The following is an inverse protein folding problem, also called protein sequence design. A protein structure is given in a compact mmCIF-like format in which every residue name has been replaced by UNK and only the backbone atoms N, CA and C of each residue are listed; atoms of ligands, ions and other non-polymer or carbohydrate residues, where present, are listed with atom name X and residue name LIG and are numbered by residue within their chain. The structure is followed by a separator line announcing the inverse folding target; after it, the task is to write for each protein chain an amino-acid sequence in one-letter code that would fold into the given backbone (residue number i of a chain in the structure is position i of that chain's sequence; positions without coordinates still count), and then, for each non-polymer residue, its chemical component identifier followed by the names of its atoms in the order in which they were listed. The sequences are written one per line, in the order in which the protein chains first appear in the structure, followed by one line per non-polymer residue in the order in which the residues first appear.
data_IF_770503035190
#
_entry.id   IF_770503035190
#
_cell.length_a   1.000
_cell.length_b   1.000
_cell.length_c   1.000
_cell.angle_alpha   90.00
_cell.angle_beta   90.00
_cell.angle_gamma   90.00
#
_symmetry.space_group_name_H-M   'P 1'
#
loop_
_entity.id
_entity.type
_entity.pdbx_description
1 polymer ?
#
# COMPACT_ATOMS: atom_id res chain seq x y z
N UNK A 1 31.90 29.18 -74.31
CA UNK A 1 31.06 28.07 -73.32
C UNK A 1 30.84 27.70 -71.96
N UNK A 2 31.15 28.84 -71.14
CA UNK A 2 31.87 28.27 -69.69
C UNK A 2 30.94 29.84 -68.66
N UNK A 3 30.03 30.27 -69.13
CA UNK A 3 29.56 31.64 -68.50
C UNK A 3 27.94 31.39 -68.48
N UNK A 4 27.04 30.64 -69.57
CA UNK A 4 25.44 30.66 -69.34
C UNK A 4 25.12 30.01 -68.59
N UNK A 5 26.02 28.91 -67.91
CA UNK A 5 25.58 28.06 -66.78
C UNK A 5 25.28 28.45 -65.35
N UNK A 6 25.66 29.62 -64.93
CA UNK A 6 25.57 30.72 -63.69
C UNK A 6 24.40 31.18 -63.42
N UNK A 7 24.03 31.46 -64.36
CA UNK A 7 22.28 33.01 -64.42
C UNK A 7 21.32 32.36 -64.65
N UNK A 8 21.01 30.90 -64.72
CA UNK A 8 19.74 30.32 -64.68
C UNK A 8 19.82 29.96 -63.10
N UNK A 9 20.20 29.41 -62.49
CA UNK A 9 20.33 29.06 -61.07
C UNK A 9 19.90 30.05 -59.81
N UNK A 10 20.70 30.94 -60.18
CA UNK A 10 20.01 32.36 -59.36
C UNK A 10 18.91 32.97 -59.89
N UNK A 11 17.84 32.86 -60.25
CA UNK A 11 16.59 33.67 -60.75
C UNK A 11 15.49 32.50 -60.40
N UNK A 12 15.97 30.92 -60.41
CA UNK A 12 14.57 29.56 -59.56
C UNK A 12 15.08 29.96 -58.05
N UNK A 13 16.03 30.56 -57.45
CA UNK A 13 15.85 30.69 -55.66
C UNK A 13 15.37 31.99 -55.48
N UNK A 14 14.88 33.01 -56.13
CA UNK A 14 14.03 34.26 -55.91
C UNK A 14 13.12 34.44 -55.73
N UNK A 15 12.63 33.31 -56.42
CA UNK A 15 10.47 33.43 -56.39
C UNK A 15 10.38 31.92 -55.50
N UNK A 16 11.46 31.75 -54.61
CA UNK A 16 11.00 30.78 -53.42
C UNK A 16 11.05 31.55 -52.17
N UNK A 17 11.84 32.69 -51.97
CA UNK A 17 11.73 33.44 -51.31
C UNK A 17 10.49 34.66 -51.39
N UNK A 18 9.79 34.81 -52.14
CA UNK A 18 9.03 35.44 -51.87
C UNK A 18 7.20 34.59 -51.62
N UNK A 19 7.12 33.51 -52.17
CA UNK A 19 6.33 32.73 -51.22
C UNK A 19 5.68 32.12 -50.20
N UNK A 20 7.59 32.75 -49.72
CA UNK A 20 7.11 32.21 -48.02
C UNK A 20 7.00 33.32 -46.68
N UNK A 21 6.71 34.37 -47.25
CA UNK A 21 5.99 35.46 -46.39
C UNK A 21 5.06 35.90 -46.35
N UNK A 22 3.90 35.31 -46.89
CA UNK A 22 2.85 35.60 -46.97
C UNK A 22 1.55 34.70 -46.60
N UNK A 23 2.05 33.80 -45.80
CA UNK A 23 1.26 33.04 -44.87
C UNK A 23 0.90 33.13 -43.33
N UNK A 24 1.67 33.87 -43.01
CA UNK A 24 1.75 34.21 -41.22
C UNK A 24 1.80 35.71 -40.87
N UNK A 25 0.21 36.04 -41.75
CA UNK A 25 -0.23 37.22 -41.31
C UNK A 25 -2.03 37.20 -41.24
N UNK A 26 -2.51 35.85 -40.64
CA UNK A 26 -4.21 35.65 -40.78
C UNK A 26 -4.34 34.35 -39.88
N UNK A 27 -4.10 34.55 -38.91
CA UNK A 27 -4.73 33.49 -37.61
C UNK A 27 -3.98 33.76 -36.41
N UNK A 28 -4.04 34.77 -35.83
CA UNK A 28 -4.39 35.20 -34.11
C UNK A 28 -5.35 35.68 -34.09
N UNK A 29 -6.39 34.54 -33.89
CA UNK A 29 -7.38 35.12 -32.88
C UNK A 29 -8.21 33.76 -33.45
N UNK A 30 -8.22 32.67 -32.57
CA UNK A 30 -9.14 31.56 -31.43
C UNK A 30 -7.63 30.80 -30.65
N UNK A 31 -7.53 30.92 -29.99
CA UNK A 31 -7.05 29.82 -28.79
C UNK A 31 -8.18 30.41 -27.66
N UNK A 32 -9.10 29.74 -27.81
CA UNK A 32 -9.85 29.61 -26.70
C UNK A 32 -10.65 27.73 -26.61
N UNK A 33 -10.06 26.97 -25.51
CA UNK A 33 -10.77 26.00 -25.40
C UNK A 33 -9.91 24.51 -26.42
N UNK A 34 -9.25 23.96 -25.75
CA UNK A 34 -8.61 22.48 -25.96
C UNK A 34 -9.32 22.54 -24.49
N UNK A 35 -10.70 21.59 -25.27
CA UNK A 35 -11.45 20.93 -23.86
C UNK A 35 -10.23 19.72 -24.10
N UNK A 36 -9.65 19.25 -23.10
CA UNK A 36 -8.80 17.71 -22.69
C UNK A 36 -10.67 16.94 -23.03
N UNK A 37 -10.29 15.97 -23.61
CA UNK A 37 -11.11 14.90 -23.71
C UNK A 37 -10.40 14.15 -22.50
N UNK A 38 -11.26 14.03 -21.80
CA UNK A 38 -11.21 13.07 -20.32
C UNK A 38 -11.50 11.96 -20.87
N UNK A 39 -10.43 11.11 -21.33
CA UNK A 39 -10.77 9.69 -21.37
C UNK A 39 -11.55 9.10 -20.09
N UNK A 40 -12.42 9.16 -19.91
CA UNK A 40 -13.12 8.56 -18.62
C UNK A 40 -12.96 7.22 -18.90
N UNK A 41 -11.85 6.53 -18.48
CA UNK A 41 -11.53 4.86 -18.54
C UNK A 41 -12.51 5.06 -17.24
N UNK A 42 -13.83 4.05 -17.50
CA UNK A 42 -14.40 3.56 -16.59
C UNK A 42 -13.64 2.37 -15.82
N UNK A 43 -13.02 2.87 -15.21
CA UNK A 43 -12.26 1.83 -14.11
C UNK A 43 -13.15 1.46 -13.12
N UNK A 44 -13.98 0.07 -13.76
CA UNK A 44 -14.59 -0.27 -13.02
C UNK A 44 -13.90 -1.07 -11.66
N UNK A 45 -14.24 -0.71 -10.72
CA UNK A 45 -13.43 -1.11 -9.41
C UNK A 45 -13.86 -2.18 -8.94
N UNK A 46 -12.82 -3.71 -8.86
CA UNK A 46 -13.28 -4.76 -8.98
C UNK A 46 -13.25 -5.03 -7.72
N UNK A 47 -14.57 -5.65 -7.13
CA UNK A 47 -14.39 -6.58 -5.80
C UNK A 47 -13.55 -7.50 -5.48
N UNK A 48 -12.42 -7.38 -4.63
CA UNK A 48 -11.64 -7.89 -4.18
C UNK A 48 -11.85 -8.38 -2.86
N UNK A 49 -11.30 -10.18 -2.34
CA UNK A 49 -11.19 -10.54 -0.83
C UNK A 49 -9.52 -9.97 -1.06
N UNK A 50 -9.97 -9.08 0.65
CA UNK A 50 -8.42 -8.30 0.99
C UNK A 50 -7.80 -9.32 2.06
N UNK A 51 -8.13 -10.42 2.82
CA UNK A 51 -8.08 -11.54 3.81
C UNK A 51 -9.07 -12.35 3.89
N UNK A 52 -8.85 -13.13 4.04
CA UNK A 52 -9.60 -14.74 5.22
C UNK A 52 -9.15 -15.05 6.56
N UNK A 53 -9.94 -15.11 7.86
CA UNK A 53 -8.86 -15.51 8.69
C UNK A 53 -9.76 -15.35 10.14
N UNK A 54 -9.67 -16.27 10.87
CA UNK A 54 -10.05 -16.39 12.36
C UNK A 54 -10.07 -14.99 13.33
N UNK A 55 -11.04 -13.99 13.97
CA UNK A 55 -10.74 -13.02 14.55
C UNK A 55 -10.86 -13.45 16.19
N UNK A 56 -10.28 -12.40 16.91
CA UNK A 56 -10.05 -13.07 18.73
C UNK A 56 -11.35 -13.80 19.29
N UNK A 57 -12.25 -13.97 18.91
CA UNK A 57 -13.53 -14.45 19.24
C UNK A 57 -13.75 -15.78 18.71
N UNK A 58 -12.82 -15.96 17.98
CA UNK A 58 -12.95 -17.34 16.94
C UNK A 58 -13.96 -17.41 16.04
N UNK A 59 -14.57 -16.38 15.60
CA UNK A 59 -15.72 -16.16 14.65
C UNK A 59 -14.48 -15.90 13.16
N UNK A 60 -14.58 -16.86 12.00
CA UNK A 60 -13.96 -16.68 10.84
C UNK A 60 -14.83 -15.32 9.95
N UNK A 61 -13.56 -14.64 9.70
CA UNK A 61 -13.85 -13.02 9.05
C UNK A 61 -13.70 -13.26 7.84
N UNK A 62 -14.12 -12.65 6.72
CA UNK A 62 -13.78 -12.49 5.39
C UNK A 62 -13.90 -11.22 5.34
N UNK A 63 -12.57 -10.40 4.56
CA UNK A 63 -12.89 -9.08 4.50
C UNK A 63 -13.01 -8.43 2.92
N UNK A 64 -13.54 -7.73 2.13
CA UNK A 64 -13.53 -7.62 1.16
C UNK A 64 -12.89 -5.75 0.92
N UNK A 65 -12.76 -5.52 -0.35
CA UNK A 65 -12.14 -3.98 -0.82
C UNK A 65 -13.36 -2.84 -0.51
N UNK A 66 -14.80 -3.27 -0.54
CA UNK A 66 -15.81 -2.37 -0.78
C UNK A 66 -16.61 -3.25 -0.05
N UNK A 67 -17.93 -2.03 0.40
CA UNK A 67 -19.31 -2.66 1.35
C UNK A 67 -19.87 -3.10 0.71
N UNK A 68 -19.96 -4.41 0.98
CA UNK A 68 -20.91 -6.13 0.69
C UNK A 68 -22.54 -5.87 0.44
N UNK A 69 -23.09 -6.02 -0.49
CA UNK A 69 -24.57 -5.58 -0.72
C UNK A 69 -25.52 -7.30 -0.09
N UNK A 70 -26.12 -6.81 1.01
CA UNK A 70 -26.67 -8.05 1.98
C UNK A 70 -27.41 -8.56 1.15
N UNK A 71 -28.06 -7.99 0.11
CA UNK A 71 -29.48 -8.98 -0.09
C UNK A 71 -28.90 -9.98 -1.05
N UNK A 72 -28.27 -11.19 -0.50
CA UNK A 72 -27.77 -11.96 -1.41
C UNK A 72 -27.55 -13.62 -1.21
N UNK A 73 -27.87 -14.77 -1.37
CA UNK A 73 -27.99 -16.01 -1.13
C UNK A 73 -26.23 -16.31 -0.63
N UNK A 74 -25.73 -16.06 0.86
CA UNK A 74 -24.50 -16.11 0.60
C UNK A 74 -24.18 -17.56 0.95
N UNK A 75 -25.15 -18.27 1.54
CA UNK A 75 -24.78 -19.59 1.65
C UNK A 75 -24.93 -20.36 0.51
N UNK A 76 -24.83 -20.09 -0.79
CA UNK A 76 -24.57 -20.67 -2.24
C UNK A 76 -23.37 -19.78 -2.68
N UNK A 77 -22.44 -18.71 -1.91
CA UNK A 77 -21.46 -17.89 -2.50
C UNK A 77 -20.07 -18.60 -1.88
N UNK A 78 -20.76 -18.69 -0.25
CA UNK A 78 -19.76 -19.34 0.63
C UNK A 78 -19.52 -20.73 0.99
N UNK A 79 -18.50 -21.21 1.06
CA UNK A 79 -18.57 -22.97 1.60
C UNK A 79 -17.29 -22.73 2.47
N UNK A 80 -17.23 -23.42 3.55
CA UNK A 80 -16.35 -23.84 4.55
C UNK A 80 -16.11 -25.27 5.29
N UNK A 81 -14.93 -25.23 4.34
CA UNK A 81 -14.40 -27.07 4.61
C UNK A 81 -14.02 -26.98 6.25
N UNK A 82 -14.36 -28.47 6.31
CA UNK A 82 -13.53 -28.85 8.07
C UNK A 82 -14.51 -28.72 9.17
N UNK A 83 -15.72 -27.82 8.78
CA UNK A 83 -16.39 -27.92 9.92
C UNK A 83 -17.76 -28.77 10.08
N UNK A 84 -18.34 -29.86 10.61
CA UNK A 84 -19.27 -30.66 10.93
C UNK A 84 -20.58 -29.96 11.46
N UNK A 85 -21.24 -29.11 10.68
CA UNK A 85 -22.29 -28.02 11.46
C UNK A 85 -22.98 -27.01 10.67
N UNK A 86 -23.86 -26.12 11.28
CA UNK A 86 -24.08 -25.50 10.64
C UNK A 86 -23.35 -23.99 10.75
N UNK A 87 -24.04 -23.39 10.03
CA UNK A 87 -22.69 -22.07 9.78
C UNK A 87 -23.95 -20.72 10.04
N UNK A 88 -24.02 -19.57 10.45
CA UNK A 88 -24.39 -18.39 10.40
C UNK A 88 -23.64 -16.98 9.49
N UNK A 89 -23.92 -16.73 8.43
CA UNK A 89 -23.17 -16.22 7.65
C UNK A 89 -23.61 -14.62 7.92
N UNK A 90 -22.77 -14.05 8.43
CA UNK A 90 -23.41 -12.08 8.42
C UNK A 90 -22.38 -11.15 7.83
N UNK A 91 -22.98 -10.62 6.86
CA UNK A 91 -22.69 -9.41 6.03
C UNK A 91 -22.42 -8.16 7.18
N UNK A 92 -21.64 -7.14 7.00
CA UNK A 92 -21.35 -5.94 8.07
C UNK A 92 -20.20 -5.22 7.41
N UNK A 93 -20.39 -4.28 6.24
CA UNK A 93 -19.60 -3.22 5.63
C UNK A 93 -18.72 -4.02 4.90
N UNK A 94 -18.10 -4.09 5.14
CA UNK A 94 -16.88 -4.40 3.94
C UNK A 94 -16.36 -6.23 4.32
N UNK A 95 -17.06 -6.68 5.28
CA UNK A 95 -16.53 -7.75 6.21
C UNK A 95 -18.13 -8.47 6.14
N UNK A 96 -17.39 -10.13 5.75
CA UNK A 96 -18.57 -11.08 6.24
C UNK A 96 -18.57 -11.96 7.32
N UNK A 97 -19.04 -12.15 8.52
CA UNK A 97 -18.68 -12.65 9.69
C UNK A 97 -18.97 -13.88 9.87
N UNK A 98 -18.90 -15.06 9.85
CA UNK A 98 -19.09 -16.30 9.82
C UNK A 98 -19.18 -17.30 10.60
N UNK A 99 -19.86 -17.57 11.95
CA UNK A 99 -20.45 -18.27 13.17
C UNK A 99 -20.54 -19.76 13.03
N UNK A 100 -19.14 -20.37 13.39
CA UNK A 100 -19.68 -21.50 14.06
C UNK A 100 -18.91 -22.49 15.13
N UNK A 101 -18.93 -23.54 15.04
CA UNK A 101 -18.64 -24.27 16.49
C UNK A 101 -16.91 -24.64 15.73
N UNK A 102 -16.28 -23.54 15.96
CA UNK A 102 -14.90 -23.85 15.29
C UNK A 102 -14.26 -23.66 16.25
N UNK A 103 -13.20 -25.37 16.32
CA UNK A 103 -12.60 -25.60 17.23
C UNK A 103 -10.90 -25.39 17.04
N UNK A 104 -10.08 -25.09 17.87
CA UNK A 104 -8.62 -24.96 18.00
C UNK A 104 -7.95 -26.15 17.19
N UNK A 105 -7.08 -25.91 16.82
CA UNK A 105 -6.09 -27.14 16.11
C UNK A 105 -6.42 -28.03 15.28
N UNK A 106 -7.83 -27.11 14.80
CA UNK A 106 -8.67 -28.08 13.57
C UNK A 106 -8.63 -26.93 12.23
N UNK A 107 -7.97 -27.83 11.03
CA UNK A 107 -7.99 -26.61 10.19
C UNK A 107 -8.99 -26.71 9.62
N UNK A 108 -9.58 -25.15 9.14
CA UNK A 108 -10.62 -25.24 8.02
C UNK A 108 -10.09 -24.30 6.93
N UNK A 109 -10.90 -24.84 5.88
CA UNK A 109 -10.74 -23.58 4.79
C UNK A 109 -11.99 -23.00 4.15
N UNK A 110 -11.70 -22.26 3.47
CA UNK A 110 -13.07 -21.08 2.85
C UNK A 110 -12.86 -20.81 1.58
N UNK A 111 -14.06 -21.09 0.85
CA UNK A 111 -14.60 -20.50 -0.86
C UNK A 111 -15.12 -19.57 -0.21
N UNK A 112 -14.71 -18.41 -1.58
CA UNK A 112 -15.37 -17.57 -1.65
C UNK A 112 -15.82 -17.20 -2.92
N UNK A 113 -16.81 -17.69 -3.75
CA UNK A 113 -17.49 -18.11 -5.13
C UNK A 113 -17.46 -16.75 -5.79
N UNK A 114 -17.14 -16.50 -7.02
CA UNK A 114 -17.34 -15.59 -8.23
C UNK A 114 -18.27 -15.03 -8.12
N UNK A 115 -18.85 -13.83 -8.45
CA UNK A 115 -20.03 -13.21 -8.13
C UNK A 115 -21.26 -12.50 -6.88
N UNK A 116 -20.34 -12.73 -5.83
CA UNK A 116 -20.49 -12.01 -5.17
C UNK A 116 -20.52 -10.22 -5.23
N UNK A 117 -21.43 -9.37 -5.05
CA UNK A 117 -21.75 -8.35 -4.90
C UNK A 117 -21.14 -6.58 -4.07
N UNK A 118 -20.62 -6.14 -4.47
CA UNK A 118 -20.82 -5.05 -3.56
C UNK A 118 -21.96 -3.72 -3.97
N UNK A 119 -22.18 -2.85 -3.05
CA UNK A 119 -23.61 -1.97 -2.96
C UNK A 119 -22.68 -1.22 -3.90
N UNK A 120 -21.77 -0.61 -4.33
CA UNK A 120 -21.81 -0.07 -5.74
C UNK A 120 -21.81 -0.49 -7.38
N UNK A 121 -22.11 -2.03 -6.96
CA UNK A 121 -21.98 -2.80 -7.98
C UNK A 121 -20.92 -3.71 -8.30
N UNK A 122 -19.89 -3.60 -7.72
CA UNK A 122 -18.55 -3.93 -8.14
C UNK A 122 -18.87 -5.67 -8.15
N UNK A 123 -17.98 -7.04 -8.86
CA UNK A 123 -18.43 -7.96 -8.72
C UNK A 123 -17.04 -8.59 -8.20
N UNK A 124 -17.01 -9.70 -7.62
CA UNK A 124 -16.04 -10.53 -7.38
C UNK A 124 -15.98 -11.27 -8.98
N UNK A 125 -14.79 -11.41 -9.88
CA UNK A 125 -14.61 -11.73 -11.15
C UNK A 125 -14.18 -13.19 -10.71
N UNK A 126 -13.13 -13.47 -9.75
CA UNK A 126 -12.85 -14.69 -9.30
C UNK A 126 -12.84 -15.47 -7.96
N UNK A 127 -12.86 -16.79 -8.28
CA UNK A 127 -13.34 -17.69 -6.41
C UNK A 127 -12.14 -16.86 -5.76
N UNK A 128 -12.18 -16.74 -4.72
CA UNK A 128 -11.12 -16.71 -3.55
C UNK A 128 -11.41 -17.91 -2.53
N UNK A 129 -10.22 -18.59 -2.70
CA UNK A 129 -9.92 -19.86 -1.91
C UNK A 129 -9.02 -19.44 -0.66
N UNK A 130 -9.30 -19.60 0.47
CA UNK A 130 -8.16 -19.84 1.82
C UNK A 130 -8.38 -20.81 2.30
N UNK A 131 -6.73 -21.87 2.58
CA UNK A 131 -6.56 -23.24 3.00
C UNK A 131 -6.28 -22.83 4.86
N UNK A 132 -6.05 -24.06 5.42
CA UNK A 132 -5.24 -23.87 6.35
C UNK A 132 -5.50 -23.17 7.87
N UNK A 133 -6.87 -22.26 7.77
CA UNK A 133 -6.98 -21.78 8.41
C UNK A 133 -7.38 -22.15 10.13
N UNK A 134 -6.47 -21.86 11.04
CA UNK A 134 -6.43 -22.10 12.56
C UNK A 134 -7.44 -21.10 13.87
N UNK A 135 -7.90 -21.54 14.29
CA UNK A 135 -9.04 -20.63 15.70
C UNK A 135 -7.07 -20.41 16.35
N UNK A 136 -7.21 -19.11 16.49
CA UNK A 136 -6.36 -19.03 17.54
C UNK A 136 -4.90 -18.23 16.62
N UNK A 137 -4.52 -18.74 15.84
CA UNK A 137 -3.28 -19.00 15.47
C UNK A 137 -2.69 -17.58 14.50
N UNK A 138 -1.84 -16.96 15.44
CA UNK A 138 -1.35 -15.26 14.84
C UNK A 138 -1.21 -15.25 13.82
N UNK A 139 -1.08 -14.28 12.60
CA UNK A 139 -0.18 -13.70 11.12
C UNK A 139 1.07 -13.71 11.79
N UNK A 140 2.03 -13.60 10.70
CA UNK A 140 3.34 -12.87 11.40
C UNK A 140 2.79 -11.06 10.91
N UNK A 141 3.27 -10.02 12.27
CA UNK A 141 2.77 -9.07 12.24
C UNK A 141 4.09 -8.36 12.91
N UNK A 142 4.19 -7.19 12.39
CA UNK A 142 5.05 -5.80 12.58
C UNK A 142 4.12 -4.28 13.61
N UNK A 143 4.03 -3.80 14.37
CA UNK A 143 3.56 -2.62 14.63
C UNK A 143 4.19 -1.61 15.45
N UNK A 144 4.73 -0.36 14.89
CA UNK A 144 5.14 0.20 16.10
C UNK A 144 4.39 1.03 17.45
N UNK A 145 5.18 0.91 18.37
CA UNK A 145 4.63 0.46 20.06
C UNK A 145 3.97 2.50 20.53
N UNK A 146 4.22 3.25 19.32
CA UNK A 146 3.91 4.51 19.28
C UNK A 146 3.99 5.26 18.17
N UNK A 147 2.51 5.59 18.34
CA UNK A 147 2.24 6.43 16.91
C UNK A 147 2.52 8.03 16.71
N UNK A 148 3.05 8.36 17.98
CA UNK A 148 3.95 9.90 17.57
C UNK A 148 4.62 10.13 16.08
N UNK A 149 4.63 11.47 15.60
CA UNK A 149 5.70 11.20 14.08
C UNK A 149 6.22 11.75 15.03
N UNK A 150 6.47 13.01 15.83
CA UNK A 150 8.05 13.19 16.37
C UNK A 150 8.54 12.70 17.18
N UNK A 151 10.30 11.99 17.05
CA UNK A 151 10.58 11.37 17.49
C UNK A 151 11.54 12.63 19.11
N UNK A 152 10.87 13.06 19.83
CA UNK A 152 11.72 13.67 20.99
C UNK A 152 13.09 13.31 21.60
N UNK A 153 14.28 14.12 21.05
CA UNK A 153 15.22 14.01 21.62
C UNK A 153 15.51 13.63 23.19
N UNK A 154 14.57 13.61 24.06
CA UNK A 154 13.82 12.71 25.24
C UNK A 154 14.01 11.44 25.32
N UNK A 155 13.73 11.00 24.21
CA UNK A 155 13.51 9.28 24.19
C UNK A 155 15.23 8.49 23.90
N UNK A 156 16.23 9.01 23.89
CA UNK A 156 17.32 8.64 23.62
C UNK A 156 17.57 8.18 21.78
N UNK A 157 16.75 8.65 21.10
CA UNK A 157 16.57 8.23 19.51
C UNK A 157 16.00 6.77 19.32
N UNK A 158 15.19 6.36 20.15
CA UNK A 158 14.72 4.68 19.93
C UNK A 158 13.55 4.64 19.21
N UNK A 159 13.36 3.76 18.47
CA UNK A 159 11.85 3.14 18.31
C UNK A 159 11.54 1.81 18.83
N UNK A 160 9.90 2.19 19.11
CA UNK A 160 9.75 0.45 19.75
C UNK A 160 8.50 -0.22 18.87
N UNK A 161 8.87 -0.84 18.48
CA UNK A 161 7.79 -1.93 17.82
C UNK A 161 7.63 -3.79 19.20
N UNK A 162 6.41 -3.81 18.48
CA UNK A 162 5.75 -4.98 18.50
C UNK A 162 5.77 -6.17 17.56
N UNK A 163 6.20 -7.63 17.88
CA UNK A 163 6.44 -8.37 16.45
C UNK A 163 5.91 -9.49 17.04
N UNK A 164 4.75 -10.37 16.40
CA UNK A 164 4.15 -11.51 16.56
C UNK A 164 4.54 -12.45 15.35
N UNK A 165 5.48 -13.56 15.76
CA UNK A 165 5.67 -14.76 14.78
C UNK A 165 6.65 -13.94 14.18
N UNK A 166 7.64 -13.54 14.00
CA UNK A 166 8.76 -12.82 13.45
C UNK A 166 10.00 -13.22 14.27
N UNK A 167 11.15 -13.68 13.26
CA UNK A 167 12.72 -13.58 14.07
C UNK A 167 13.51 -12.75 12.73
N UNK A 168 13.27 -11.96 12.22
CA UNK A 168 13.93 -11.62 11.59
C UNK A 168 12.88 -9.98 11.34
N UNK A 169 14.09 -8.99 11.20
CA UNK A 169 13.19 -7.64 11.09
C UNK A 169 14.43 -6.76 10.36
N UNK A 170 13.86 -6.32 8.93
CA UNK A 170 14.91 -4.99 7.85
C UNK A 170 14.67 -3.89 8.46
N UNK A 171 15.53 -2.95 9.20
CA UNK A 171 15.07 -1.63 9.14
C UNK A 171 15.78 -1.37 7.75
N UNK A 172 14.64 0.10 7.40
CA UNK A 172 15.05 0.95 6.31
C UNK A 172 14.75 2.27 6.38
N UNK A 173 15.35 3.71 6.68
CA UNK A 173 15.31 4.52 6.83
C UNK A 173 15.55 5.41 5.49
N UNK A 174 14.67 6.28 4.84
CA UNK A 174 14.55 7.12 4.08
C UNK A 174 14.61 8.41 4.49
N UNK A 175 15.78 9.41 4.04
CA UNK A 175 15.71 10.53 4.25
C UNK A 175 14.62 11.58 3.80
N UNK A 176 13.69 11.93 3.27
CA UNK A 176 12.91 13.31 3.08
C UNK A 176 13.55 13.95 1.84
N UNK A 177 13.35 14.17 0.76
CA UNK A 177 14.26 15.96 0.56
C UNK A 177 13.37 16.66 0.68
N UNK A 178 13.97 18.01 1.19
CA UNK A 178 13.40 19.08 1.37
C UNK A 178 12.39 19.84 0.49
N UNK A 179 12.40 19.43 -0.83
CA UNK A 179 11.41 19.74 -1.65
C UNK A 179 10.44 19.43 -1.76
N UNK A 180 10.39 18.01 -1.27
CA UNK A 180 9.18 16.82 -1.25
C UNK A 180 8.43 16.75 0.03
N UNK A 181 8.74 17.49 1.29
CA UNK A 181 8.24 17.65 2.34
C UNK A 181 6.70 17.81 1.99
N UNK A 182 6.70 18.41 1.41
CA UNK A 182 5.26 19.06 1.39
C UNK A 182 4.14 18.14 0.69
N UNK A 183 4.60 17.56 -0.62
CA UNK A 183 3.80 16.23 -1.25
C UNK A 183 4.08 15.27 -0.01
N UNK A 184 5.21 14.82 0.61
CA UNK A 184 5.35 13.62 1.46
C UNK A 184 4.21 13.39 2.82
N UNK A 185 4.34 15.11 3.43
CA UNK A 185 3.16 14.98 4.65
C UNK A 185 1.38 14.91 3.90
N UNK A 186 1.07 15.55 2.83
CA UNK A 186 -0.32 15.05 2.28
C UNK A 186 -0.24 13.92 1.93
N UNK A 187 0.81 13.09 1.55
CA UNK A 187 0.71 11.67 0.95
C UNK A 187 0.36 11.17 2.22
N UNK A 188 1.31 11.11 3.50
CA UNK A 188 0.82 10.40 4.72
C UNK A 188 0.11 10.47 5.39
N UNK A 189 -0.41 11.98 5.19
CA UNK A 189 -1.61 12.09 6.30
C UNK A 189 -2.91 11.42 5.88
N UNK A 190 -3.31 11.11 4.40
CA UNK A 190 -4.23 9.95 4.00
C UNK A 190 -4.45 8.82 4.90
N UNK A 191 -5.19 8.19 4.90
CA UNK A 191 -4.77 6.27 5.56
C UNK A 191 -4.51 5.57 4.40
N UNK A 192 -4.28 5.98 3.04
CA UNK A 192 -3.77 4.82 2.30
C UNK A 192 -2.67 4.68 2.70
N UNK A 193 -1.82 3.76 3.19
CA UNK A 193 -0.53 3.20 3.26
C UNK A 193 0.00 3.81 1.75
N UNK A 194 1.11 4.55 2.02
CA UNK A 194 2.60 5.43 1.30
C UNK A 194 2.83 3.97 -0.05
N UNK A 195 2.41 2.90 -0.27
CA UNK A 195 2.57 2.03 -0.73
C UNK A 195 2.53 1.89 -2.60
N UNK A 196 1.52 2.58 -2.76
CA UNK A 196 1.78 2.71 -4.18
C UNK A 196 2.38 4.33 -4.85
N UNK A 197 2.06 5.35 -3.99
CA UNK A 197 2.16 6.74 -4.69
C UNK A 197 3.00 7.70 -3.85
N UNK A 198 4.45 6.87 -3.45
CA UNK A 198 5.60 7.32 -2.88
C UNK A 198 6.22 6.61 -4.30
N UNK A 199 6.97 7.64 -5.55
CA UNK A 199 7.53 7.49 -5.90
C UNK A 199 9.01 7.27 -5.37
N UNK A 200 10.12 6.45 -6.09
CA UNK A 200 11.13 6.00 -5.41
C UNK A 200 12.12 7.65 -4.96
N UNK A 201 11.32 8.42 -5.81
CA UNK A 201 11.97 9.69 -5.70
C UNK A 201 11.73 10.46 -4.18
N UNK A 202 11.23 10.35 -3.72
CA UNK A 202 10.85 10.88 -2.06
C UNK A 202 12.20 11.52 -1.89
N UNK A 203 13.19 10.70 -1.52
CA UNK A 203 14.44 10.73 -0.68
C UNK A 203 15.12 9.84 -0.45
N UNK A 204 16.20 9.45 -0.05
CA UNK A 204 17.57 8.69 -0.23
C UNK A 204 17.55 7.64 0.91
N UNK A 205 17.67 6.48 0.52
CA UNK A 205 18.10 5.60 2.01
C UNK A 205 19.42 5.56 2.67
N UNK A 206 19.10 6.40 3.63
CA UNK A 206 20.32 6.44 4.65
C UNK A 206 20.77 5.53 5.79
N UNK A 207 19.72 4.93 5.58
CA UNK A 207 20.36 3.50 6.60
C UNK A 207 19.17 2.32 6.11
N UNK A 208 20.06 1.05 6.23
CA UNK A 208 19.25 -0.03 5.76
C UNK A 208 19.82 -1.49 6.99
N UNK A 209 19.53 -1.98 7.93
CA UNK A 209 19.98 -3.41 8.46
C UNK A 209 18.92 -4.20 8.67
N UNK A 210 19.27 -5.36 8.32
CA UNK A 210 19.16 -6.20 9.28
C UNK A 210 19.09 -6.77 10.57
N UNK A 211 18.10 -6.73 11.62
CA UNK A 211 18.37 -7.57 12.97
C UNK A 211 17.76 -8.80 13.47
N UNK A 212 18.19 -9.99 13.63
CA UNK A 212 17.26 -10.95 14.20
C UNK A 212 17.02 -10.21 15.78
N UNK A 213 15.76 -11.11 15.64
CA UNK A 213 15.03 -10.68 17.20
C UNK A 213 14.45 -12.04 17.62
N UNK A 214 14.47 -11.66 18.88
CA UNK A 214 13.25 -12.81 19.75
C UNK A 214 12.09 -13.50 19.41
N UNK A 215 11.87 -14.25 18.83
CA UNK A 215 10.59 -14.74 18.60
C UNK A 215 9.84 -15.66 19.35
N UNK A 216 8.65 -15.57 19.83
CA UNK A 216 8.25 -16.54 20.54
C UNK A 216 6.62 -17.25 20.29
N UNK A 217 6.18 -18.07 19.42
CA UNK A 217 4.72 -18.40 18.66
C UNK A 217 3.73 -18.04 19.70
N UNK A 218 2.99 -16.92 18.80
CA UNK A 218 1.64 -16.39 18.79
C UNK A 218 1.77 -15.21 20.19
N UNK A 219 2.73 -15.05 20.47
CA UNK A 219 3.06 -14.19 21.83
C UNK A 219 3.43 -12.77 21.05
N UNK A 220 3.44 -11.61 21.39
CA UNK A 220 3.13 -10.59 21.54
C UNK A 220 4.95 -9.99 22.07
N UNK A 221 5.85 -9.52 21.25
CA UNK A 221 7.47 -9.69 21.56
C UNK A 221 7.53 -8.17 21.51
N UNK A 222 8.25 -7.45 22.41
CA UNK A 222 8.41 -6.12 22.56
C UNK A 222 9.63 -6.11 22.32
N UNK A 223 9.90 -4.92 21.26
CA UNK A 223 11.53 -4.57 20.46
C UNK A 223 11.71 -3.25 20.31
N UNK A 224 12.96 -3.14 20.71
CA UNK A 224 13.50 -1.53 20.57
C UNK A 224 14.95 -1.45 19.46
N UNK A 225 15.07 -0.69 18.78
CA UNK A 225 16.14 0.00 17.91
C UNK A 225 16.41 1.13 18.24
N UNK A 226 17.85 1.14 18.19
CA UNK A 226 18.73 2.87 19.08
C UNK A 226 18.99 3.15 17.57
N UNK A 227 18.65 4.41 17.12
CA UNK A 227 19.23 5.12 16.00
C UNK A 227 20.25 6.33 16.49
N UNK A 228 20.79 6.38 17.21
CA UNK A 228 21.82 7.46 17.71
C UNK A 228 22.90 7.05 16.37
N UNK A 229 23.52 7.82 16.07
CA UNK A 229 24.35 7.79 14.78
C UNK A 229 23.54 7.19 13.43
N UNK A 230 22.39 7.57 13.44
CA UNK A 230 21.60 7.00 12.04
C UNK A 230 20.74 8.21 12.03
N UNK A 231 19.99 8.70 12.63
CA UNK A 231 19.40 10.23 12.76
C UNK A 231 19.57 11.08 13.55
N UNK A 232 20.75 11.69 12.61
CA UNK A 232 21.51 12.61 13.51
C UNK A 232 21.44 13.98 12.35
N UNK A 233 20.61 14.40 11.51
CA UNK A 233 20.37 15.18 10.97
C UNK A 233 19.30 15.64 10.88
N UNK A 234 18.77 17.25 11.35
CA UNK A 234 17.20 17.61 11.10
C UNK A 234 16.85 17.65 10.03
N UNK A 235 15.69 16.51 9.70
CA UNK A 235 14.49 16.45 8.79
C UNK A 235 13.12 15.61 9.01
N UNK A 236 12.84 15.47 7.71
CA UNK A 236 12.05 14.36 7.98
C UNK A 236 12.23 12.93 7.51
N UNK A 237 12.18 12.03 8.08
CA UNK A 237 12.58 10.78 7.90
C UNK A 237 11.46 9.56 7.68
N UNK A 238 11.11 8.68 6.79
CA UNK A 238 10.25 7.71 6.65
C UNK A 238 10.68 6.06 6.81
N UNK A 239 10.32 5.92 7.67
CA UNK A 239 11.15 4.15 8.76
C UNK A 239 10.07 3.39 8.05
N UNK A 240 10.95 2.17 7.62
CA UNK A 240 9.82 1.12 7.23
C UNK A 240 11.06 -0.05 8.48
N UNK A 241 9.97 -0.90 8.66
CA UNK A 241 10.29 -2.18 9.09
C UNK A 241 9.73 -3.45 8.30
N UNK A 242 10.30 -4.71 8.12
CA UNK A 242 10.17 -5.20 6.71
C UNK A 242 10.36 -6.82 7.07
N UNK A 243 9.41 -7.97 7.10
CA UNK A 243 9.95 -9.27 7.05
C UNK A 243 9.57 -9.65 5.87
N UNK A 244 11.11 -10.15 5.35
CA UNK A 244 11.22 -10.53 3.87
C UNK A 244 11.66 -12.01 4.01
N UNK A 245 10.59 -12.86 3.68
CA UNK A 245 11.32 -13.89 3.10
C UNK A 245 10.63 -14.99 4.45
N UNK A 246 10.13 -16.35 4.13
CA UNK A 246 10.07 -17.54 4.84
C UNK A 246 11.08 -17.28 6.64
N UNK A 247 12.19 -17.54 6.08
CA UNK A 247 13.53 -17.32 6.92
C UNK A 247 12.93 -16.02 7.63
N UNK A 248 12.68 -15.41 7.92
CA UNK A 248 12.26 -14.37 8.38
C UNK A 248 10.78 -14.03 9.47
N UNK A 249 10.63 -15.21 9.56
CA UNK A 249 8.89 -15.63 10.33
C UNK A 249 9.11 -16.61 11.34
N UNK A 250 8.71 -16.93 12.27
CA UNK A 250 8.57 -17.97 13.15
C UNK A 250 7.22 -18.67 13.51
N UNK A 251 6.96 -19.00 12.00
CA UNK A 251 5.86 -19.64 11.52
C UNK A 251 6.04 -20.72 10.40
N UNK A 252 4.82 -22.02 11.21
CA UNK A 252 4.91 -22.96 10.39
C UNK A 252 3.72 -22.68 9.15
N UNK A 253 4.57 -22.62 8.17
CA UNK A 253 3.59 -22.34 6.60
C UNK A 253 3.23 -23.57 6.40
N UNK A 254 3.64 -25.15 6.29
CA UNK A 254 3.17 -25.85 5.60
C UNK A 254 2.01 -26.64 6.84
N UNK A 255 1.95 -26.71 8.18
CA UNK A 255 1.12 -26.47 8.70
C UNK A 255 -0.32 -25.05 9.03
N UNK A 256 0.06 -24.08 8.58
CA UNK A 256 -0.79 -23.02 8.86
C UNK A 256 -1.02 -22.46 7.35
N UNK A 257 -0.82 -22.81 6.45
CA UNK A 257 -0.84 -21.81 5.20
C UNK A 257 -0.05 -20.85 4.86
N UNK A 258 -0.14 -20.22 3.65
CA UNK A 258 0.30 -19.16 3.26
C UNK A 258 0.14 -17.60 4.25
N UNK A 259 1.14 -17.24 5.29
CA UNK A 259 0.44 -15.70 5.65
C UNK A 259 0.26 -15.08 5.02
N UNK A 260 -0.55 -13.88 5.34
CA UNK A 260 -0.73 -12.52 4.18
C UNK A 260 0.69 -12.09 4.27
N UNK A 261 1.20 -11.30 2.67
CA UNK A 261 1.91 -10.70 2.35
C UNK A 261 2.09 -9.29 1.96
N UNK A 262 3.16 -8.50 1.79
CA UNK A 262 2.56 -7.18 0.68
C UNK A 262 3.27 -7.23 -0.50
N UNK A 263 3.01 -6.81 -1.26
CA UNK A 263 3.64 -5.92 -2.72
C UNK A 263 4.19 -7.38 -3.51
N UNK A 264 4.38 -7.49 -4.41
CA UNK A 264 5.09 -8.29 -5.70
C UNK A 264 6.51 -8.27 -6.15
N UNK A 265 7.15 -8.51 -4.56
CA UNK A 265 8.91 -8.67 -4.76
C UNK A 265 9.47 -10.38 -4.98
N UNK A 266 10.43 -10.16 -5.19
CA UNK A 266 11.00 -11.24 -5.57
C UNK A 266 11.15 -12.01 -4.31
N UNK A 267 10.87 -11.62 -3.29
CA UNK A 267 10.22 -12.39 -1.83
C UNK A 267 9.32 -11.67 -1.10
N UNK A 268 8.31 -12.68 -0.78
CA UNK A 268 7.03 -12.58 0.26
C UNK A 268 7.76 -11.32 0.80
N UNK A 269 6.96 -10.06 1.81
CA UNK A 269 7.18 -9.32 2.77
C UNK A 269 6.09 -10.26 3.47
N UNK A 270 6.75 -10.55 4.92
CA UNK A 270 5.21 -11.47 5.78
C UNK A 270 4.32 -10.53 6.16
N UNK A 271 5.62 -9.35 6.59
CA UNK A 271 4.86 -8.13 7.61
C UNK A 271 5.61 -7.05 7.69
N UNK A 272 5.51 -5.70 7.87
CA UNK A 272 5.48 -4.64 7.60
C UNK A 272 4.57 -3.56 8.62
N UNK A 273 5.61 -2.59 9.27
CA UNK A 273 5.37 -1.37 9.68
C UNK A 273 6.20 0.17 9.24
N UNK A 274 5.23 1.00 8.76
CA UNK A 274 5.84 2.36 8.51
C UNK A 274 5.31 3.35 9.67
N UNK A 275 6.41 3.96 9.73
CA UNK A 275 6.02 5.71 10.23
C UNK A 275 7.06 6.73 9.74
N UNK A 276 6.32 8.14 9.95
CA UNK A 276 7.23 9.11 9.94
C UNK A 276 7.92 9.45 11.77
N UNK A 277 9.29 9.96 10.99
CA UNK A 277 10.03 10.71 12.10
C UNK A 277 10.41 11.89 11.93
N UNK A 278 9.95 13.02 12.34
CA UNK A 278 10.16 14.23 12.44
C UNK A 278 11.37 14.84 13.35
N UNK A 279 12.90 14.61 13.28
CA UNK A 279 13.88 15.78 14.17
C UNK A 279 13.97 17.19 13.93
N UNK A 280 13.79 17.85 14.57
CA UNK A 280 13.39 19.17 14.22
C UNK A 280 13.68 20.21 15.98
N UNK A 281 14.23 21.05 16.06
CA UNK A 281 14.29 22.12 17.09
C UNK A 281 12.92 22.94 17.28
N UNK A 282 12.56 23.01 16.35
CA UNK A 282 11.32 23.43 16.28
C UNK A 282 10.02 23.31 16.90
N UNK A 283 9.16 23.68 17.57
CA UNK A 283 7.86 23.56 18.31
C UNK A 283 6.65 24.72 17.25
N UNK A 284 5.95 24.03 17.24
CA UNK A 284 5.09 24.83 16.32
C UNK A 284 3.75 24.88 16.79
N UNK A 285 2.70 25.78 17.47
CA UNK A 285 1.49 25.96 18.03
C UNK A 285 0.27 27.33 17.28
N UNK A 286 -0.14 26.02 17.02
CA UNK A 286 -1.30 27.12 15.99
C UNK A 286 -2.99 26.79 16.84
N UNK A 287 -3.08 28.40 17.35
CA UNK A 287 -4.33 28.74 17.96
C UNK A 287 -5.49 29.62 16.78
N UNK A 288 -6.13 28.96 16.68
CA UNK A 288 -7.52 29.33 15.53
C UNK A 288 -8.45 29.99 16.91
N UNK A 289 -8.66 31.24 16.80
CA UNK A 289 -9.55 32.13 17.50
C UNK A 289 -10.91 32.26 16.42
N UNK A 290 -11.51 30.95 15.66
CA UNK A 290 -12.60 31.20 15.38
C UNK A 290 -13.85 30.53 16.05
N UNK A 291 -14.90 31.15 16.48
CA UNK A 291 -15.90 31.31 17.35
C UNK A 291 -17.06 30.93 15.83
#
# INVERSE_FOLDING_TARGET
MKKFLKLFFALSLLMIALVACQKDKEKAQTEQGQTEQEQNYDYQEMLYVNNAGFNISGDLVIMFSDEIDKNQEFNKLIEVEGLDGDITIMPFGRKIIIKGDFQKEVPYSVKVSKGIKSVSGNELNEDYMRYNLYVGKKQPTLTFADYGNVLPSVNNKKINFNSVNIKKVKLEIVKIYTNNITQYLKLSSNEYSLDWSVKEDIGDVVFSKEYEIESKEDEVVKNSIDLNGVIDTKGIYYVKLTSVGEESIDYDIAKYGEPLSFGYEDQPIYAKATKTIILSDIGIVANSNDS
#
